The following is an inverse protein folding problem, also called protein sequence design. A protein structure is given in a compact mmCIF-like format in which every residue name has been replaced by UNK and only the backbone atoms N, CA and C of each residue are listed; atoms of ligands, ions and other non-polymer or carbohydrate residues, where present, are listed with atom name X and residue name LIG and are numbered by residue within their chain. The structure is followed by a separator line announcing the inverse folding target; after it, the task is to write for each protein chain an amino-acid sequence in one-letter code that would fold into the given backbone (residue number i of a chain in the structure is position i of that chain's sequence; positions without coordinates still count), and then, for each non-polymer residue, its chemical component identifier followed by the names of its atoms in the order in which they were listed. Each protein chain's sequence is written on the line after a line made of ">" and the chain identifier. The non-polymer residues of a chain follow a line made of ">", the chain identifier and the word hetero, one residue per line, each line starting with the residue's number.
data_IF_731034691815
#
_entry.id   IF_731034691815
#
_cell.length_a   1.000
_cell.length_b   1.000
_cell.length_c   1.000
_cell.angle_alpha   90.00
_cell.angle_beta   90.00
_cell.angle_gamma   90.00
#
_symmetry.space_group_name_H-M   'P 1'
#
loop_
_entity.id
_entity.type
_entity.pdbx_description
1 polymer ?
#
# COMPACT_ATOMS: atom_id res chain seq x y z
N UNK A 1 22.41 -14.24 -37.47
CA UNK A 1 22.68 -13.09 -37.47
C UNK A 1 22.88 -13.41 -35.63
N UNK A 2 24.28 -12.93 -35.30
CA UNK A 2 23.99 -12.74 -33.80
C UNK A 2 24.38 -11.29 -33.39
N UNK A 3 23.28 -11.10 -32.20
CA UNK A 3 23.09 -9.77 -31.87
C UNK A 3 24.57 -9.60 -30.81
N UNK A 4 24.87 -8.28 -31.11
CA UNK A 4 25.70 -7.54 -30.50
C UNK A 4 25.63 -6.94 -29.72
N UNK A 5 26.05 -7.24 -28.34
CA UNK A 5 26.14 -6.49 -27.30
C UNK A 5 26.70 -5.82 -26.95
N UNK A 6 26.13 -4.13 -26.88
CA UNK A 6 27.21 -3.14 -26.42
C UNK A 6 27.20 -2.91 -25.01
N UNK A 7 28.15 -3.86 -24.32
CA UNK A 7 28.35 -3.03 -22.98
C UNK A 7 28.66 -1.30 -22.94
N UNK A 8 28.13 -0.76 -22.23
CA UNK A 8 28.61 0.94 -22.01
C UNK A 8 29.23 0.54 -20.80
N UNK A 9 30.34 1.00 -20.78
CA UNK A 9 30.89 1.11 -19.41
C UNK A 9 30.27 2.47 -18.49
N UNK A 10 29.81 2.44 -17.77
CA UNK A 10 29.23 3.31 -16.90
C UNK A 10 28.09 3.52 -16.49
N UNK A 11 26.84 2.91 -17.54
CA UNK A 11 25.44 3.08 -17.36
C UNK A 11 25.15 2.25 -16.62
N UNK A 12 25.04 2.42 -15.38
CA UNK A 12 24.17 1.31 -14.46
C UNK A 12 22.67 1.84 -14.93
N UNK A 13 22.00 1.07 -15.20
CA UNK A 13 20.57 0.71 -14.94
C UNK A 13 20.45 1.57 -13.40
N UNK A 14 19.76 2.48 -13.31
CA UNK A 14 19.29 3.22 -12.03
C UNK A 14 18.78 2.01 -11.20
N UNK A 15 19.13 1.39 -10.13
CA UNK A 15 18.57 0.44 -9.34
C UNK A 15 17.32 1.49 -8.86
N UNK A 16 16.23 1.73 -9.02
CA UNK A 16 14.95 2.06 -8.34
C UNK A 16 15.31 1.33 -6.94
N UNK A 17 15.84 2.08 -5.53
CA UNK A 17 16.65 1.76 -4.20
C UNK A 17 14.76 0.42 -4.08
N UNK A 18 15.17 -0.46 -3.76
CA UNK A 18 14.11 -1.36 -3.11
C UNK A 18 13.92 -0.75 -1.71
N UNK A 19 12.69 0.29 -1.35
CA UNK A 19 12.72 0.66 -0.30
C UNK A 19 12.66 -0.15 1.17
N UNK A 20 12.67 0.68 2.20
CA UNK A 20 12.73 0.15 3.58
C UNK A 20 11.95 -0.37 4.38
N UNK A 21 10.60 -0.86 3.62
CA UNK A 21 9.74 -1.40 4.34
C UNK A 21 9.87 -2.71 4.66
N UNK A 22 9.51 -3.12 6.33
CA UNK A 22 9.99 -4.15 7.03
C UNK A 22 8.12 -4.90 6.92
N UNK A 23 7.97 -6.14 6.19
CA UNK A 23 6.42 -6.77 6.70
C UNK A 23 6.79 -7.32 7.84
N UNK A 24 4.97 -6.96 8.36
CA UNK A 24 5.03 -7.32 9.89
C UNK A 24 3.47 -7.76 9.59
N UNK A 25 2.90 -8.23 10.88
CA UNK A 25 1.62 -8.71 11.09
C UNK A 25 0.68 -7.66 10.92
N UNK A 26 1.27 -6.15 10.93
CA UNK A 26 0.10 -4.70 11.20
C UNK A 26 0.77 -3.66 9.76
N UNK A 27 1.77 -4.26 8.87
CA UNK A 27 2.45 -3.64 7.77
C UNK A 27 2.60 -4.48 6.29
N UNK A 28 2.02 -3.84 5.73
CA UNK A 28 1.70 -4.15 4.17
C UNK A 28 3.14 -3.62 3.51
N UNK A 29 4.01 -4.17 3.12
CA UNK A 29 5.05 -3.89 2.06
C UNK A 29 4.79 -3.80 0.71
N UNK A 30 4.64 -2.85 -0.29
CA UNK A 30 4.40 -3.17 -1.29
C UNK A 30 5.45 -2.67 -2.39
N UNK A 31 5.73 -2.53 -3.65
CA UNK A 31 6.93 -2.36 -4.53
C UNK A 31 8.01 -3.02 -3.83
N UNK A 32 8.19 -4.19 -3.59
CA UNK A 32 9.42 -3.84 -3.07
C UNK A 32 10.03 -3.12 -1.65
N UNK A 33 9.22 -3.29 -1.39
CA UNK A 33 9.55 -2.59 0.21
C UNK A 33 9.46 -1.09 0.16
N UNK A 34 9.03 -0.30 -1.28
CA UNK A 34 8.80 1.47 -1.52
C UNK A 34 7.89 1.93 -0.80
N UNK A 35 6.47 1.12 -0.30
CA UNK A 35 5.47 1.61 -0.10
C UNK A 35 5.07 1.04 1.32
N UNK A 36 5.10 1.60 2.17
CA UNK A 36 4.52 0.90 3.73
C UNK A 36 2.40 1.39 3.75
N UNK A 37 2.13 0.51 3.97
CA UNK A 37 0.87 0.73 4.47
C UNK A 37 0.10 0.04 5.56
N UNK A 38 -0.28 0.93 6.62
CA UNK A 38 -0.64 0.46 8.12
C UNK A 38 -2.35 1.09 8.18
N UNK A 39 -3.16 0.16 8.77
CA UNK A 39 -4.15 0.70 8.60
C UNK A 39 -4.46 0.47 10.09
N UNK A 40 -5.28 1.55 11.05
CA UNK A 40 -5.84 1.84 12.40
C UNK A 40 -7.38 1.70 11.95
N UNK A 41 -8.05 0.86 12.94
CA UNK A 41 -9.57 1.23 12.91
C UNK A 41 -9.66 1.09 13.93
N UNK A 42 -11.26 1.56 14.59
CA UNK A 42 -11.85 1.84 16.01
C UNK A 42 -13.00 0.73 15.88
N UNK A 43 -13.21 -0.32 17.20
CA UNK A 43 -13.00 -1.40 17.32
C UNK A 43 -14.84 -1.08 17.92
N UNK A 44 -15.53 -1.41 17.29
CA UNK A 44 -17.17 -0.65 17.61
C UNK A 44 -17.70 -1.50 18.75
N UNK A 45 -17.06 -2.84 18.84
CA UNK A 45 -17.55 -3.30 20.14
C UNK A 45 -17.50 -3.02 21.46
N UNK A 46 -15.89 -2.33 21.59
CA UNK A 46 -15.35 -1.87 22.99
C UNK A 46 -14.98 -0.95 22.77
N UNK A 47 -14.69 0.39 21.79
CA UNK A 47 -14.41 1.78 21.79
C UNK A 47 -13.14 1.75 21.93
N UNK A 48 -12.51 0.87 21.25
CA UNK A 48 -11.16 0.99 21.45
C UNK A 48 -10.14 1.24 19.66
N UNK A 49 -8.80 1.88 19.90
CA UNK A 49 -8.15 1.60 18.34
C UNK A 49 -7.53 0.59 18.45
N UNK A 50 -7.38 -0.26 17.36
CA UNK A 50 -6.83 -1.00 17.10
C UNK A 50 -6.20 -1.29 15.46
N UNK A 51 -4.52 -2.06 15.23
CA UNK A 51 -3.83 -2.32 14.02
C UNK A 51 -4.60 -3.24 13.14
N UNK A 52 -5.30 -2.58 11.88
CA UNK A 52 -5.67 -3.75 11.30
C UNK A 52 -4.67 -4.07 10.70
N UNK A 53 -4.92 -5.96 10.37
CA UNK A 53 -4.20 -7.06 10.17
C UNK A 53 -3.72 -7.58 9.03
N UNK A 54 -2.58 -7.72 8.17
CA UNK A 54 -2.72 -7.83 7.01
C UNK A 54 -2.64 -9.25 6.88
N UNK A 55 -3.42 -9.60 5.55
CA UNK A 55 -3.66 -11.04 4.98
C UNK A 55 -2.27 -11.30 4.21
N UNK A 56 -1.03 -11.83 5.08
CA UNK A 56 0.04 -12.06 4.31
C UNK A 56 -0.07 -13.43 3.24
N UNK A 57 -1.01 -14.07 3.33
CA UNK A 57 -0.94 -15.14 2.13
C UNK A 57 -1.79 -14.95 1.35
N UNK A 58 -2.27 -13.28 0.78
CA UNK A 58 -2.97 -12.82 -0.43
C UNK A 58 -2.00 -11.76 -0.53
N UNK A 59 -1.21 -11.41 -0.07
CA UNK A 59 0.17 -10.47 -0.08
C UNK A 59 0.57 -10.64 -1.89
N UNK A 60 0.88 -9.46 -2.44
CA UNK A 60 1.46 -9.47 -3.85
C UNK A 60 2.49 -8.53 -4.08
N UNK A 61 3.08 -8.34 -5.10
CA UNK A 61 4.05 -7.11 -5.17
C UNK A 61 3.27 -5.24 -4.98
N UNK A 62 1.95 -6.00 -5.30
CA UNK A 62 1.30 -4.54 -5.81
C UNK A 62 0.09 -4.50 -5.07
N UNK A 63 -0.46 -5.08 -4.32
CA UNK A 63 -1.80 -5.53 -3.96
C UNK A 63 -1.93 -6.37 -2.19
N UNK A 64 -2.21 -5.78 -1.51
CA UNK A 64 -3.07 -6.85 -0.04
C UNK A 64 -3.68 -6.20 0.54
N UNK A 65 -4.33 -7.38 1.43
CA UNK A 65 -5.65 -6.80 2.48
C UNK A 65 -4.97 -7.20 3.90
N UNK A 66 -6.20 -6.36 4.52
CA UNK A 66 -6.49 -6.06 5.93
C UNK A 66 -7.28 -6.54 6.34
N UNK A 67 -7.57 -7.72 7.80
CA UNK A 67 -9.12 -7.41 8.17
C UNK A 67 -8.57 -7.39 9.48
N UNK A 68 -9.69 -6.80 10.55
CA UNK A 68 -10.06 -6.36 11.39
C UNK A 68 -10.09 -7.09 12.69
N UNK A 69 -11.10 -8.01 12.49
CA UNK A 69 -11.82 -8.86 14.38
C UNK A 69 -11.08 -10.05 14.19
N UNK A 70 -11.35 -10.92 12.79
CA UNK A 70 -10.74 -12.29 12.66
C UNK A 70 -9.96 -12.57 10.87
N UNK A 71 -8.87 -13.36 11.40
CA UNK A 71 -8.24 -13.67 9.53
C UNK A 71 -9.26 -14.03 8.55
N UNK A 72 -10.38 -14.71 9.03
CA UNK A 72 -11.44 -15.18 8.29
C UNK A 72 -12.62 -14.08 7.85
N UNK A 73 -12.40 -12.84 7.79
CA UNK A 73 -13.32 -11.86 7.54
C UNK A 73 -12.25 -10.73 6.63
N UNK A 74 -11.89 -10.39 5.88
CA UNK A 74 -11.09 -9.38 4.74
C UNK A 74 -12.20 -7.98 5.12
N UNK A 75 -11.39 -7.21 5.67
CA UNK A 75 -12.00 -5.84 5.86
C UNK A 75 -11.73 -4.49 4.72
N UNK A 76 -10.49 -4.76 4.55
CA UNK A 76 -9.95 -3.45 3.20
C UNK A 76 -8.90 -4.32 2.53
N UNK A 77 -9.23 -4.00 1.18
CA UNK A 77 -8.13 -4.03 -0.01
C UNK A 77 -7.51 -2.76 -0.33
N UNK A 78 -5.71 -3.00 0.21
CA UNK A 78 -5.45 -1.71 -0.51
C UNK A 78 -4.14 -1.76 -1.62
N UNK A 79 -4.67 -1.59 -2.61
CA UNK A 79 -3.26 -1.28 -3.71
C UNK A 79 -2.54 0.14 -4.29
N UNK A 80 -1.76 -0.23 -4.89
CA UNK A 80 -0.67 0.69 -5.45
C UNK A 80 -0.45 0.29 -6.68
N UNK A 81 -0.23 1.34 -7.65
CA UNK A 81 0.30 1.17 -9.06
C UNK A 81 1.08 2.29 -9.61
N UNK A 82 2.03 1.62 -10.78
CA UNK A 82 3.17 2.71 -11.30
C UNK A 82 2.27 3.26 -12.10
N UNK A 83 1.67 4.88 -11.57
CA UNK A 83 0.88 5.51 -12.91
C UNK A 83 1.71 6.67 -13.18
N UNK A 84 3.00 6.86 -13.29
CA UNK A 84 4.16 7.72 -12.89
C UNK A 84 4.34 7.97 -14.21
N UNK A 85 4.06 7.07 -15.66
CA UNK A 85 3.57 7.32 -17.10
C UNK A 85 2.53 8.16 -17.81
N UNK A 86 1.67 8.33 -17.02
CA UNK A 86 0.72 8.80 -16.89
C UNK A 86 0.70 9.75 -16.63
N UNK A 87 0.56 10.17 -15.06
CA UNK A 87 -0.01 11.16 -14.08
C UNK A 87 1.99 11.92 -13.63
N UNK A 88 2.73 10.99 -13.83
CA UNK A 88 3.73 11.53 -12.97
C UNK A 88 4.02 10.78 -11.21
N UNK A 89 2.77 9.85 -11.27
CA UNK A 89 2.74 9.57 -9.64
C UNK A 89 2.23 8.02 -9.65
N UNK A 90 2.57 7.66 -8.52
CA UNK A 90 2.05 6.46 -8.01
C UNK A 90 0.73 6.84 -7.55
N UNK A 91 -0.27 5.58 -7.88
CA UNK A 91 -1.78 5.61 -8.06
C UNK A 91 -1.86 4.69 -6.51
N UNK A 92 -2.92 5.02 -5.52
CA UNK A 92 -3.69 4.46 -4.22
C UNK A 92 -5.03 4.01 -4.70
N UNK A 93 -4.97 2.52 -4.44
CA UNK A 93 -6.76 2.15 -4.77
C UNK A 93 -6.74 1.52 -3.62
N UNK A 94 -7.60 1.76 -3.21
CA UNK A 94 -8.71 1.28 -1.65
C UNK A 94 -9.78 1.10 -1.56
N UNK A 95 -10.33 0.08 -1.20
CA UNK A 95 -11.65 -0.36 -0.84
C UNK A 95 -11.89 -0.83 0.66
N UNK A 96 -12.88 -0.70 1.10
CA UNK A 96 -13.37 -1.07 2.48
C UNK A 96 -14.50 -2.38 2.01
N UNK A 97 -14.33 -2.89 2.62
CA UNK A 97 -15.83 -4.10 2.93
C UNK A 97 -16.45 -4.04 4.20
N UNK A 98 -16.49 -3.42 4.59
CA UNK A 98 -17.20 -2.58 5.82
C UNK A 98 -17.36 -1.34 6.27
N UNK A 99 -18.33 -1.27 7.20
CA UNK A 99 -18.49 0.13 7.88
C UNK A 99 -17.82 0.64 9.12
N UNK A 100 -16.97 0.10 9.13
CA UNK A 100 -15.76 0.24 10.09
C UNK A 100 -14.95 1.64 10.13
N UNK A 101 -14.99 2.54 11.79
CA UNK A 101 -14.04 3.91 10.99
C UNK A 101 -12.44 2.98 11.22
N UNK A 102 -11.89 3.79 10.04
CA UNK A 102 -10.52 3.30 9.81
C UNK A 102 -9.81 4.88 9.30
N UNK A 103 -8.43 4.69 9.71
CA UNK A 103 -7.60 5.65 9.32
C UNK A 103 -6.19 4.39 8.02
N UNK A 104 -6.32 4.82 7.16
CA UNK A 104 -4.99 4.27 6.00
C UNK A 104 -3.62 5.31 6.18
N UNK A 105 -2.92 4.83 6.38
CA UNK A 105 -1.48 5.62 6.21
C UNK A 105 -0.44 4.79 5.42
N UNK A 106 -0.45 5.49 4.03
CA UNK A 106 0.49 5.40 3.10
C UNK A 106 1.61 6.34 2.87
N UNK A 107 2.68 5.12 3.28
CA UNK A 107 4.17 5.90 3.57
C UNK A 107 4.90 5.35 2.09
N UNK A 108 6.04 6.76 1.54
CA UNK A 108 6.73 6.18 0.66
C UNK A 108 8.05 5.96 1.69
N UNK A 109 8.73 4.57 1.51
CA UNK A 109 9.92 4.75 2.33
C UNK A 109 10.81 5.32 1.50
N UNK A 110 10.89 5.65 0.30
CA UNK A 110 12.00 6.34 -0.45
C UNK A 110 12.41 8.02 -0.17
N UNK A 111 11.11 8.37 0.20
CA UNK A 111 11.30 9.67 -0.40
C UNK A 111 11.06 10.59 1.31
N UNK A 112 10.33 9.56 2.23
CA UNK A 112 9.65 9.89 3.18
C UNK A 112 8.69 10.01 2.91
N UNK A 113 7.53 10.87 2.41
CA UNK A 113 6.39 10.95 2.23
C UNK A 113 4.94 10.28 2.66
N UNK A 114 4.09 10.76 3.05
CA UNK A 114 2.74 9.63 3.46
C UNK A 114 1.56 10.70 3.42
N UNK A 115 0.51 10.38 2.83
CA UNK A 115 -0.67 10.42 3.00
C UNK A 115 -1.23 9.21 3.83
N UNK A 116 -2.36 10.24 3.82
CA UNK A 116 -3.79 8.92 5.03
C UNK A 116 -5.39 9.11 3.90
N UNK A 117 -5.92 8.44 4.32
CA UNK A 117 -7.21 8.11 3.79
C UNK A 117 -7.90 7.33 4.99
N UNK A 118 -9.41 8.29 5.47
CA UNK A 118 -10.30 7.89 6.38
C UNK A 118 -11.52 7.19 5.79
N UNK A 119 -12.34 6.12 6.68
CA UNK A 119 -13.70 6.09 6.62
C UNK A 119 -14.32 6.49 8.03
N UNK A 120 -15.39 7.16 7.76
CA UNK A 120 -16.31 7.89 8.86
C UNK A 120 -17.28 5.92 9.60
N UNK A 121 -17.25 6.11 10.67
CA UNK A 121 -17.86 4.97 10.72
C UNK A 121 -19.43 4.59 10.53
N UNK A 122 -19.99 3.73 10.27
CA UNK A 122 -21.32 4.10 9.56
C UNK A 122 -21.52 3.65 7.67
N UNK A 123 -20.17 4.29 7.31
CA UNK A 123 -19.87 4.57 6.04
C UNK A 123 -19.01 3.17 5.22
N UNK A 124 -19.95 3.18 4.07
CA UNK A 124 -19.00 2.00 3.22
C UNK A 124 -18.27 2.94 2.12
N UNK A 125 -16.79 3.26 2.49
CA UNK A 125 -15.88 3.83 1.20
C UNK A 125 -14.94 3.25 0.87
N UNK A 126 -14.46 3.70 -0.25
CA UNK A 126 -13.12 2.94 -1.23
C UNK A 126 -13.27 4.18 -2.19
N UNK A 127 -12.14 4.42 -2.50
CA UNK A 127 -11.47 5.55 -3.43
C UNK A 127 -10.43 4.91 -4.62
N UNK A 128 -9.83 6.07 -5.32
CA UNK A 128 -8.67 5.86 -6.23
C UNK A 128 -8.04 7.33 -6.35
N UNK A 129 -7.29 7.05 -5.81
CA UNK A 129 -6.30 8.39 -5.44
C UNK A 129 -4.88 8.35 -6.87
N UNK A 130 -5.35 8.70 -7.75
CA UNK A 130 -4.52 8.71 -8.83
C UNK A 130 -3.04 10.26 -8.84
N UNK A 131 -3.17 10.78 -7.75
CA UNK A 131 -2.15 11.82 -6.89
C UNK A 131 -1.34 11.58 -6.01
N UNK A 132 -1.34 10.21 -5.46
CA UNK A 132 -1.24 9.61 -4.31
C UNK A 132 0.38 10.17 -3.45
N UNK A 133 1.18 9.78 -4.04
CA UNK A 133 2.54 10.13 -3.72
C UNK A 133 3.58 10.38 -5.36
N UNK A 134 4.83 11.10 -4.85
CA UNK A 134 5.57 11.73 -6.08
C UNK A 134 6.05 10.46 -6.37
N UNK A 135 6.77 11.16 -7.72
CA UNK A 135 7.68 9.98 -8.60
C UNK A 135 8.54 9.21 -7.54
#
# INVERSE_FOLDING_TARGET
>A
MKAVSIELPGVALAQEGGGTCEASADRLCLHDGRFSVEVEFTDPNVNERKDGQVVSSLTTKETGFFWFFSASNVELAAKVLDGRALTGKYWFLYGGLSDVEYTITLTDTVTGESVTYENEAGSLCGGIDTGALPR
#
